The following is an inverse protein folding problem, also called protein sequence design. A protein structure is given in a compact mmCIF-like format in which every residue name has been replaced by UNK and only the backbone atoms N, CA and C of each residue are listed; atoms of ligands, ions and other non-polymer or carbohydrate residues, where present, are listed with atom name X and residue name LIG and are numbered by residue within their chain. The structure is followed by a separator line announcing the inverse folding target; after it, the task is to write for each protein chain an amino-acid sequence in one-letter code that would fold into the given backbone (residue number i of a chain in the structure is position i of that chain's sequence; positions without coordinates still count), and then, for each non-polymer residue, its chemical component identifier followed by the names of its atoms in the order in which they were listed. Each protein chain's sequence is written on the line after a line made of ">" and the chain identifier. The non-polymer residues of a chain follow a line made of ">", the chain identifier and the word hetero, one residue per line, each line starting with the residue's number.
data_IF_574472622481
#
_entry.id   IF_574472622481
#
_cell.length_a   1.000
_cell.length_b   1.000
_cell.length_c   1.000
_cell.angle_alpha   90.00
_cell.angle_beta   90.00
_cell.angle_gamma   90.00
#
_symmetry.space_group_name_H-M   'P 1'
#
loop_
_entity.id
_entity.type
_entity.pdbx_description
1 polymer ?
#
# COMPACT_ATOMS: atom_id res chain seq x y z
N UNK A 1 18.42 5.68 -8.02
CA UNK A 1 19.58 5.53 -6.43
C UNK A 1 19.51 3.81 -6.25
N UNK A 2 20.69 3.48 -6.67
CA UNK A 2 21.22 2.06 -6.27
C UNK A 2 20.46 1.53 -5.17
N UNK A 3 19.95 -0.12 -5.81
CA UNK A 3 19.07 -1.05 -4.59
C UNK A 3 20.51 -1.33 -4.06
N UNK A 4 20.45 -1.13 -2.54
CA UNK A 4 21.16 -1.88 -1.84
C UNK A 4 20.94 -3.43 -1.55
N UNK A 5 21.47 -4.32 -1.50
CA UNK A 5 21.59 -5.77 -1.50
C UNK A 5 21.27 -6.13 -0.07
N UNK A 6 20.42 -6.15 0.97
CA UNK A 6 20.57 -6.52 1.98
C UNK A 6 20.87 -8.33 1.75
N UNK A 7 21.66 -8.60 3.18
CA UNK A 7 21.93 -10.28 3.34
C UNK A 7 21.55 -10.80 4.67
N UNK A 8 21.70 -11.39 5.10
CA UNK A 8 21.33 -12.02 6.34
C UNK A 8 21.80 -11.55 7.39
N UNK A 9 23.14 -11.53 7.53
CA UNK A 9 24.20 -10.63 8.05
C UNK A 9 23.39 -8.91 8.60
N UNK A 10 22.97 -8.34 7.73
CA UNK A 10 22.11 -7.19 8.11
C UNK A 10 21.05 -7.17 8.91
N UNK A 11 20.55 -8.34 8.32
CA UNK A 11 19.07 -8.80 9.66
C UNK A 11 19.56 -8.83 10.45
N UNK A 12 20.66 -9.81 10.93
CA UNK A 12 21.14 -9.91 12.11
C UNK A 12 21.45 -8.62 13.07
N UNK A 13 22.28 -8.05 12.64
CA UNK A 13 23.03 -6.82 12.83
C UNK A 13 21.15 -5.98 13.54
N UNK A 14 20.35 -5.97 12.44
CA UNK A 14 19.02 -4.97 12.76
C UNK A 14 18.63 -5.95 13.53
N UNK A 15 18.40 -6.78 14.71
CA UNK A 15 18.17 -7.47 15.52
C UNK A 15 18.51 -7.27 16.42
N UNK A 16 19.48 -7.47 16.30
CA UNK A 16 20.83 -7.04 17.82
C UNK A 16 20.71 -5.53 17.84
N UNK A 17 20.46 -4.66 17.26
CA UNK A 17 20.48 -3.13 17.38
C UNK A 17 21.94 -2.74 17.32
N UNK A 18 22.53 -3.49 16.43
CA UNK A 18 23.72 -2.44 15.57
C UNK A 18 23.66 -1.26 15.00
N UNK A 19 24.47 -0.08 15.71
CA UNK A 19 24.39 1.03 16.06
C UNK A 19 24.16 1.95 14.33
N UNK A 20 25.55 0.30 13.86
CA UNK A 20 25.94 1.61 12.41
C UNK A 20 24.78 0.60 11.17
N UNK A 21 24.05 -0.30 11.58
CA UNK A 21 23.54 -0.93 10.47
C UNK A 21 22.11 -0.09 11.08
N UNK A 22 21.20 0.12 12.10
CA UNK A 22 20.08 0.52 12.36
C UNK A 22 20.38 2.04 11.65
N UNK A 23 21.76 3.23 11.66
CA UNK A 23 21.48 4.04 11.27
C UNK A 23 21.48 3.76 9.47
N UNK A 24 21.79 3.25 9.01
CA UNK A 24 22.04 2.75 7.52
C UNK A 24 20.73 2.47 7.32
N UNK A 25 19.89 1.90 8.20
CA UNK A 25 18.55 1.79 7.75
C UNK A 25 17.63 2.60 7.95
N UNK A 26 17.64 3.32 9.15
CA UNK A 26 17.08 4.68 8.88
C UNK A 26 17.09 5.56 7.78
N UNK A 27 18.48 5.57 7.39
CA UNK A 27 18.78 6.67 6.25
C UNK A 27 18.61 6.34 4.79
N UNK A 28 18.60 4.78 4.63
CA UNK A 28 18.31 4.23 3.15
C UNK A 28 16.70 4.70 3.16
N UNK A 29 15.52 4.20 4.26
CA UNK A 29 14.34 4.09 4.22
C UNK A 29 13.52 5.37 4.65
N UNK A 30 14.20 6.64 5.05
CA UNK A 30 13.85 7.87 5.70
C UNK A 30 13.13 8.18 4.98
N UNK A 31 14.23 8.77 3.59
CA UNK A 31 13.35 9.49 2.21
C UNK A 31 12.45 8.53 1.26
N UNK A 32 12.25 7.20 1.22
CA UNK A 32 10.65 6.54 0.43
C UNK A 32 10.00 6.72 1.56
N UNK A 33 10.30 6.30 2.81
CA UNK A 33 8.83 6.21 3.92
C UNK A 33 8.16 8.03 3.67
N UNK A 34 9.05 8.86 4.18
CA UNK A 34 8.52 10.30 3.85
C UNK A 34 7.91 10.64 2.84
N UNK A 35 8.74 10.20 1.65
CA UNK A 35 7.60 10.73 0.46
C UNK A 35 6.48 10.52 -0.01
N UNK A 36 6.63 8.78 1.05
CA UNK A 36 5.03 8.01 0.64
C UNK A 36 4.02 8.77 1.74
N UNK A 37 4.38 9.18 2.87
CA UNK A 37 3.60 9.70 3.43
C UNK A 37 3.00 10.56 3.30
N UNK A 38 4.14 11.58 2.66
CA UNK A 38 3.98 13.13 2.26
C UNK A 38 2.68 13.29 1.13
N UNK A 39 2.74 12.18 0.78
CA UNK A 39 1.48 12.13 -0.37
C UNK A 39 0.32 12.21 -0.09
N UNK A 40 -0.19 12.10 1.36
CA UNK A 40 -1.45 11.20 2.17
C UNK A 40 -1.80 12.87 3.16
N UNK A 41 -0.94 12.82 3.54
CA UNK A 41 -0.65 13.41 5.11
C UNK A 41 0.38 14.70 5.23
N UNK A 42 0.14 15.80 6.11
CA UNK A 42 0.84 16.88 6.11
C UNK A 42 2.39 16.97 6.71
N UNK A 43 3.36 17.75 6.45
CA UNK A 43 4.58 17.67 7.14
C UNK A 43 4.35 17.03 8.44
N UNK A 44 4.00 17.39 9.61
CA UNK A 44 4.12 17.33 10.85
C UNK A 44 3.47 16.03 10.84
N UNK A 45 2.36 15.28 10.94
CA UNK A 45 1.58 13.61 10.76
C UNK A 45 2.49 12.87 9.83
N UNK A 46 2.99 13.30 8.89
CA UNK A 46 4.30 12.60 8.07
C UNK A 46 5.47 12.15 8.67
N UNK A 47 5.66 13.17 10.00
CA UNK A 47 7.12 12.90 10.59
C UNK A 47 6.63 11.49 11.80
N UNK A 48 5.77 11.91 12.38
CA UNK A 48 5.04 11.33 13.34
C UNK A 48 5.16 9.71 12.47
N UNK A 49 4.16 9.29 11.57
CA UNK A 49 4.26 8.21 11.09
C UNK A 49 5.25 7.87 10.94
N UNK A 50 6.27 8.38 10.10
CA UNK A 50 7.43 7.67 9.77
C UNK A 50 8.41 7.13 11.14
N UNK A 51 7.71 7.22 12.24
CA UNK A 51 8.68 6.95 12.95
C UNK A 51 7.92 5.61 13.98
N UNK A 52 6.48 5.49 13.45
CA UNK A 52 5.55 4.34 13.74
C UNK A 52 6.00 3.49 12.68
N UNK A 53 6.47 3.82 11.40
CA UNK A 53 6.90 2.58 10.30
C UNK A 53 7.82 2.22 10.98
N UNK A 54 9.06 2.98 11.52
CA UNK A 54 10.65 1.91 11.63
C UNK A 54 10.42 1.32 12.82
N UNK A 55 9.46 1.34 14.08
CA UNK A 55 9.01 0.90 15.08
C UNK A 55 8.60 -0.39 14.90
N UNK A 56 7.79 0.04 13.83
CA UNK A 56 6.62 -1.86 13.67
C UNK A 56 7.68 -2.25 12.88
N UNK A 57 8.61 -2.17 11.65
CA UNK A 57 9.71 -2.55 11.05
C UNK A 57 10.15 -3.12 11.98
N UNK A 58 10.93 -3.02 12.88
CA UNK A 58 12.16 -3.65 14.05
C UNK A 58 11.54 -4.37 14.86
N UNK A 59 10.64 -3.99 15.06
CA UNK A 59 9.44 -5.18 15.86
C UNK A 59 8.91 -6.51 14.94
N UNK A 60 8.86 -6.22 13.86
CA UNK A 60 8.68 -7.32 12.61
C UNK A 60 9.94 -8.01 12.26
N UNK A 61 11.24 -7.66 12.57
CA UNK A 61 12.09 -8.39 12.03
C UNK A 61 12.68 -8.79 13.06
N UNK A 62 12.39 -8.37 14.56
CA UNK A 62 12.48 -9.05 15.57
C UNK A 62 11.66 -10.59 15.45
N UNK A 63 10.49 -10.20 15.27
CA UNK A 63 9.71 -11.39 14.80
C UNK A 63 10.64 -12.50 14.21
N UNK A 64 11.36 -12.39 13.44
CA UNK A 64 11.77 -13.18 12.34
C UNK A 64 11.28 -12.89 10.75
N UNK A 65 10.76 -11.51 10.67
CA UNK A 65 10.04 -11.09 9.36
C UNK A 65 10.89 -9.88 9.11
N UNK A 66 11.16 -9.55 7.50
CA UNK A 66 11.30 -11.02 6.58
C UNK A 66 12.24 -11.92 6.80
N UNK A 67 11.54 -13.09 6.16
CA UNK A 67 12.74 -14.61 6.21
C UNK A 67 13.45 -14.42 5.39
N UNK A 68 13.56 -13.64 4.33
CA UNK A 68 14.47 -13.52 3.00
C UNK A 68 15.06 -11.94 2.97
N UNK A 69 16.29 -11.59 3.11
CA UNK A 69 16.86 -10.57 2.96
C UNK A 69 15.96 -9.37 2.36
N UNK A 70 16.55 -9.96 1.09
CA UNK A 70 16.09 -9.16 -0.62
C UNK A 70 14.05 -8.37 -0.33
N UNK A 71 13.29 -9.13 0.06
CA UNK A 71 12.21 -8.79 0.44
C UNK A 71 11.99 -7.96 1.74
N UNK A 72 12.94 -7.19 2.46
CA UNK A 72 13.03 -6.38 3.50
C UNK A 72 12.11 -5.07 2.92
N UNK A 73 12.52 -4.51 1.70
CA UNK A 73 12.31 -3.19 1.15
C UNK A 73 10.58 -3.37 0.96
N UNK A 74 9.94 -4.81 0.74
CA UNK A 74 8.99 -5.13 0.24
C UNK A 74 7.65 -4.93 1.79
N UNK A 75 8.50 -5.46 2.68
CA UNK A 75 7.79 -4.81 3.70
C UNK A 75 8.09 -4.13 4.39
N UNK A 76 8.74 -3.30 4.27
CA UNK A 76 9.06 -2.18 5.15
C UNK A 76 7.88 -0.71 3.87
N UNK A 77 7.52 -1.44 2.98
CA UNK A 77 6.40 -0.71 2.11
C UNK A 77 5.44 -1.30 2.39
N UNK A 78 4.82 -2.72 2.64
CA UNK A 78 3.58 -3.22 3.06
C UNK A 78 3.42 -2.14 5.39
N UNK A 79 4.23 -2.13 5.45
CA UNK A 79 4.21 -1.40 6.57
C UNK A 79 4.08 0.05 6.84
N UNK A 80 4.49 0.40 6.07
CA UNK A 80 3.78 2.07 5.27
C UNK A 80 2.49 2.15 5.02
N UNK A 81 1.75 1.04 4.03
CA UNK A 81 0.49 0.98 3.62
C UNK A 81 -0.51 0.96 4.68
N UNK A 82 -0.18 -0.29 5.62
CA UNK A 82 -0.67 -0.18 6.64
C UNK A 82 -0.81 0.68 7.69
N UNK A 83 0.41 1.99 7.52
CA UNK A 83 0.34 2.96 8.86
C UNK A 83 -0.41 4.04 8.21
N UNK A 84 -0.57 4.09 6.83
CA UNK A 84 -1.64 5.12 6.06
C UNK A 84 -2.67 4.68 5.98
N UNK A 85 -3.16 3.32 5.66
CA UNK A 85 -4.55 2.69 5.83
C UNK A 85 -5.18 3.36 7.78
N UNK A 86 -4.38 2.62 8.51
CA UNK A 86 -5.15 2.60 9.94
C UNK A 86 -5.50 4.46 10.28
N UNK A 87 -4.06 5.13 9.82
CA UNK A 87 -4.61 6.21 9.74
C UNK A 87 -5.54 7.52 9.25
N UNK A 88 -5.87 7.03 7.93
CA UNK A 88 -6.75 7.07 7.10
C UNK A 88 -8.38 6.52 7.98
N UNK A 89 -8.36 5.27 8.36
CA UNK A 89 -9.75 4.64 9.17
C UNK A 89 -9.67 5.53 10.35
N UNK A 90 -9.18 5.71 11.17
CA UNK A 90 -9.02 6.43 12.47
C UNK A 90 -9.42 7.77 12.17
N UNK A 91 -9.00 8.43 11.21
CA UNK A 91 -9.80 9.83 10.88
C UNK A 91 -11.18 9.68 10.40
N UNK A 92 -11.58 9.03 9.25
CA UNK A 92 -12.97 8.46 9.06
C UNK A 92 -13.87 7.99 10.21
N UNK A 93 -13.42 7.55 10.85
CA UNK A 93 -13.78 6.83 12.23
C UNK A 93 -14.43 7.75 12.92
N UNK A 94 -13.65 8.99 13.46
CA UNK A 94 -13.93 10.28 13.95
C UNK A 94 -14.76 11.16 13.40
N UNK A 95 -14.79 10.75 11.98
CA UNK A 95 -15.55 11.72 11.43
C UNK A 95 -16.65 11.08 10.40
N UNK A 96 -17.12 10.02 11.26
CA UNK A 96 -18.79 9.89 10.84
C UNK A 96 -19.73 11.16 10.70
N UNK A 97 -19.93 11.02 9.15
CA UNK A 97 -21.18 11.56 8.62
C UNK A 97 -20.90 11.91 7.13
N UNK A 98 -20.01 10.91 6.74
CA UNK A 98 -20.43 10.35 5.32
C UNK A 98 -19.39 9.25 4.62
N UNK A 99 -20.09 8.25 4.56
CA UNK A 99 -19.55 6.64 4.09
C UNK A 99 -18.80 6.90 2.75
N UNK A 100 -18.73 7.91 2.17
CA UNK A 100 -18.43 8.31 0.68
C UNK A 100 -17.02 8.50 0.08
N UNK A 101 -16.17 8.67 1.15
CA UNK A 101 -14.48 8.72 1.06
C UNK A 101 -13.79 7.66 0.73
N UNK A 102 -14.34 6.92 -0.58
CA UNK A 102 -13.23 5.85 -0.82
C UNK A 102 -12.61 6.50 -2.35
N UNK A 103 -12.71 7.72 -2.34
CA UNK A 103 -12.09 8.40 -3.34
C UNK A 103 -10.30 7.72 -2.91
N UNK A 104 -9.52 7.17 -4.65
CA UNK A 104 -8.16 6.99 -4.49
C UNK A 104 -7.97 8.23 -4.33
N UNK A 105 -6.91 8.29 -3.25
CA UNK A 105 -6.08 9.85 -3.46
C UNK A 105 -5.61 10.45 -4.94
N UNK A 106 -5.73 11.61 -5.00
CA UNK A 106 -5.11 11.99 -6.49
C UNK A 106 -3.58 11.53 -5.83
N UNK A 107 -2.92 10.46 -6.34
CA UNK A 107 -1.74 10.06 -6.45
C UNK A 107 -1.03 11.02 -7.52
N UNK A 108 -1.08 12.82 -7.47
CA UNK A 108 -0.14 13.14 -8.43
C UNK A 108 1.32 12.69 -8.34
N UNK A 109 1.87 12.07 -9.05
CA UNK A 109 3.29 11.75 -9.22
C UNK A 109 4.19 13.33 -9.65
N UNK A 110 5.52 13.65 -8.77
CA UNK A 110 6.07 14.59 -9.03
C UNK A 110 6.35 14.20 -10.91
N UNK A 111 6.57 15.72 -11.42
CA UNK A 111 6.41 16.15 -12.78
C UNK A 111 6.77 15.62 -13.54
N UNK A 112 7.58 14.66 -13.47
CA UNK A 112 8.60 14.17 -14.72
C UNK A 112 8.02 12.87 -15.71
N UNK A 113 6.90 12.21 -14.32
CA UNK A 113 6.22 10.79 -15.20
C UNK A 113 4.45 11.22 -15.64
N UNK A 114 4.11 12.13 -16.39
CA UNK A 114 3.11 13.01 -16.15
C UNK A 114 2.40 12.69 -17.06
N UNK A 115 2.94 12.12 -18.29
CA UNK A 115 2.07 11.96 -20.03
C UNK A 115 1.15 10.84 -19.62
N UNK A 116 2.25 9.57 -19.63
CA UNK A 116 1.74 8.30 -19.97
C UNK A 116 0.76 7.77 -19.13
N UNK A 117 0.96 7.91 -17.80
CA UNK A 117 0.79 7.51 -16.60
C UNK A 117 -0.82 7.85 -16.34
N UNK A 118 -0.82 9.32 -16.88
CA UNK A 118 -2.24 9.72 -16.36
C UNK A 118 -3.45 9.38 -17.13
N UNK A 119 -3.20 8.72 -18.45
CA UNK A 119 -4.30 8.48 -18.81
C UNK A 119 -4.64 6.89 -18.69
N UNK A 120 -3.42 5.99 -18.62
CA UNK A 120 -3.66 4.72 -17.65
C UNK A 120 -4.64 4.99 -15.93
N UNK A 121 -3.92 5.52 -15.49
CA UNK A 121 -4.49 6.44 -14.08
C UNK A 121 -5.81 6.44 -14.21
N UNK A 122 -6.58 7.38 -15.45
CA UNK A 122 -8.01 7.60 -15.68
C UNK A 122 -8.47 6.81 -15.86
N UNK A 123 -8.06 5.78 -16.81
CA UNK A 123 -8.99 4.45 -16.89
C UNK A 123 -9.18 3.40 -16.20
N UNK A 124 -7.93 3.21 -15.05
CA UNK A 124 -7.66 2.33 -13.96
C UNK A 124 -9.04 2.75 -13.01
N UNK A 125 -8.93 4.08 -12.78
CA UNK A 125 -10.19 5.02 -11.78
C UNK A 125 -11.90 4.96 -12.68
N UNK A 126 -11.88 4.81 -13.75
CA UNK A 126 -13.30 4.62 -14.64
C UNK A 126 -13.58 3.15 -14.37
N UNK A 127 -12.84 1.98 -14.42
CA UNK A 127 -13.32 0.95 -14.08
C UNK A 127 -13.09 0.34 -12.98
N UNK A 128 -12.35 1.16 -11.84
CA UNK A 128 -12.71 1.02 -10.45
C UNK A 128 -14.33 1.41 -10.23
N UNK A 129 -14.79 2.61 -10.88
CA UNK A 129 -15.75 3.03 -10.67
C UNK A 129 -16.80 2.02 -10.86
N UNK A 130 -16.58 1.59 -11.87
CA UNK A 130 -17.87 0.48 -12.32
C UNK A 130 -17.78 -0.55 -12.48
N UNK A 131 -16.93 -1.11 -10.64
CA UNK A 131 -17.37 -2.53 -10.31
C UNK A 131 -18.30 -2.28 -8.84
N UNK A 132 -18.78 -3.19 -8.19
CA UNK A 132 -19.95 -2.90 -7.46
C UNK A 132 -18.98 -3.17 -6.00
N UNK A 133 -19.30 -1.94 -5.31
CA UNK A 133 -19.21 -0.82 -3.79
C UNK A 133 -18.43 -2.15 -3.14
N UNK A 134 -18.60 -3.31 -3.04
CA UNK A 134 -17.55 -4.40 -1.91
C UNK A 134 -16.98 -5.11 -2.67
N UNK A 135 -17.09 -4.94 -4.08
CA UNK A 135 -15.71 -5.77 -5.18
C UNK A 135 -14.92 -4.75 -5.05
N UNK A 136 -15.03 -3.61 -5.59
CA UNK A 136 -14.09 -2.80 -5.28
C UNK A 136 -13.33 -2.22 -4.16
N UNK A 137 -14.09 -2.56 -3.17
CA UNK A 137 -13.93 -1.86 -1.79
C UNK A 137 -12.93 -3.09 -1.42
N UNK A 138 -13.32 -4.41 -1.90
CA UNK A 138 -12.22 -5.44 -1.57
C UNK A 138 -10.84 -5.66 -2.21
N UNK A 139 -11.41 -5.18 -3.48
CA UNK A 139 -9.96 -4.99 -4.49
C UNK A 139 -8.89 -3.81 -3.99
N UNK A 140 -9.36 -2.64 -3.54
CA UNK A 140 -8.74 -1.39 -3.20
C UNK A 140 -8.35 -1.83 -1.54
N UNK A 141 -8.89 -2.40 -0.90
CA UNK A 141 -7.92 -2.58 0.26
C UNK A 141 -7.31 -3.66 0.16
N UNK A 142 -6.81 -4.59 -0.50
CA UNK A 142 -6.13 -5.69 -0.82
C UNK A 142 -4.74 -5.16 -1.61
N UNK A 143 -5.03 -4.77 -2.92
CA UNK A 143 -4.29 -4.24 -3.70
C UNK A 143 -3.22 -2.88 -3.34
N UNK A 144 -4.65 -2.05 -3.18
CA UNK A 144 -4.13 -0.52 -3.02
C UNK A 144 -3.51 -0.59 -1.71
N UNK A 145 -4.36 -0.79 -0.50
CA UNK A 145 -3.80 -0.83 0.54
C UNK A 145 -3.22 -1.67 1.09
N UNK A 146 -2.83 -2.93 0.52
CA UNK A 146 -1.91 -4.29 1.13
C UNK A 146 -2.74 -4.86 2.47
N UNK A 147 -3.65 -4.55 2.79
CA UNK A 147 -4.40 -4.90 4.25
C UNK A 147 -4.33 -6.79 4.03
N UNK A 148 -4.05 -6.97 5.25
CA UNK A 148 -4.18 -8.42 5.70
C UNK A 148 -5.70 -9.44 5.40
N UNK A 149 -5.90 -9.92 4.60
CA UNK A 149 -7.08 -10.54 4.16
C UNK A 149 -7.72 -11.12 5.78
N UNK A 150 -7.38 -11.45 6.47
CA UNK A 150 -8.25 -11.92 7.88
C UNK A 150 -8.77 -10.67 8.46
N UNK A 151 -7.69 -9.79 8.71
CA UNK A 151 -8.52 -8.58 8.90
C UNK A 151 -9.41 -7.87 8.48
N UNK A 152 -9.47 -7.63 6.60
CA UNK A 152 -10.47 -7.72 5.53
C UNK A 152 -11.82 -8.79 6.27
N UNK A 153 -11.89 -9.64 6.18
CA UNK A 153 -13.03 -10.30 6.54
C UNK A 153 -13.39 -10.73 7.52
N UNK A 154 -12.88 -10.29 8.70
CA UNK A 154 -13.13 -9.37 10.16
C UNK A 154 -14.14 -8.35 10.23
N UNK A 155 -13.66 -7.04 9.36
CA UNK A 155 -14.37 -5.99 8.91
C UNK A 155 -15.13 -6.33 8.12
N UNK A 156 -15.23 -6.81 7.38
CA UNK A 156 -16.72 -7.51 6.49
C UNK A 156 -17.79 -8.10 7.23
N UNK A 157 -17.68 -8.38 8.12
CA UNK A 157 -18.47 -9.78 8.77
C UNK A 157 -18.51 -10.77 8.05
N UNK A 158 -17.24 -11.49 7.01
CA UNK A 158 -17.61 -12.41 6.05
C UNK A 158 -16.20 -13.29 6.76
N UNK A 159 -16.42 -14.73 5.73
CA UNK A 159 -15.54 -15.72 6.01
C UNK A 159 -14.23 -14.99 5.22
N UNK A 160 -13.17 -15.77 5.48
CA UNK A 160 -11.37 -15.84 4.84
C UNK A 160 -12.13 -16.36 2.77
N UNK A 161 -12.99 -17.49 2.62
CA UNK A 161 -13.16 -18.30 1.33
C UNK A 161 -14.47 -16.95 0.64
N UNK A 162 -14.57 -16.51 1.53
CA UNK A 162 -16.15 -15.70 1.24
C UNK A 162 -14.94 -14.06 0.08
N UNK A 163 -14.19 -13.86 1.07
CA UNK A 163 -13.33 -12.62 0.90
C UNK A 163 -12.60 -13.65 -0.53
N UNK A 164 -12.16 -14.42 -0.83
CA UNK A 164 -11.39 -14.57 -1.65
C UNK A 164 -12.25 -14.64 -2.57
N UNK A 165 -13.49 -15.18 -2.45
CA UNK A 165 -14.49 -15.04 -3.83
C UNK A 165 -15.23 -13.69 -4.07
N UNK A 166 -14.71 -13.31 -3.51
CA UNK A 166 -15.27 -11.59 -3.86
C UNK A 166 -14.10 -10.78 -4.43
N UNK A 167 -12.82 -11.27 -4.05
CA UNK A 167 -11.78 -10.85 -4.67
C UNK A 167 -11.54 -11.99 -6.08
N UNK A 168 -11.85 -12.32 -6.48
CA UNK A 168 -11.34 -12.89 -7.71
C UNK A 168 -12.51 -12.78 -8.87
N UNK A 169 -13.51 -12.99 -8.27
CA UNK A 169 -14.64 -11.80 -8.83
C UNK A 169 -14.42 -10.18 -9.65
N UNK A 170 -13.74 -9.86 -8.76
CA UNK A 170 -13.12 -8.47 -8.47
C UNK A 170 -12.17 -8.32 -9.70
N UNK A 171 -11.41 -9.31 -9.22
CA UNK A 171 -10.23 -9.25 -10.22
C UNK A 171 -10.26 -9.33 -11.54
N UNK A 172 -11.46 -10.82 -12.26
CA UNK A 172 -11.54 -11.04 -13.17
C UNK A 172 -12.49 -10.05 -13.80
N UNK A 173 -13.43 -9.04 -13.16
CA UNK A 173 -14.18 -7.94 -13.63
C UNK A 173 -13.89 -7.26 -14.13
N UNK A 174 -12.39 -6.59 -13.36
CA UNK A 174 -11.16 -5.70 -13.42
C UNK A 174 -10.86 -5.93 -15.23
N UNK A 175 -10.18 -7.24 -15.05
CA UNK A 175 -9.58 -7.94 -16.00
C UNK A 175 -10.32 -7.65 -17.36
N UNK A 176 -12.06 -8.06 -17.57
CA UNK A 176 -12.37 -7.83 -18.45
C UNK A 176 -12.55 -6.71 -18.62
N UNK A 177 -13.03 -5.94 -17.99
CA UNK A 177 -13.30 -4.04 -18.20
C UNK A 177 -11.87 -3.59 -18.40
N UNK A 178 -10.99 -4.09 -18.11
CA UNK A 178 -9.40 -3.73 -18.84
C UNK A 178 -9.48 -4.04 -20.27
N UNK A 179 -9.37 -5.18 -20.43
CA UNK A 179 -9.50 -5.85 -22.06
C UNK A 179 -10.22 -5.31 -22.97
N UNK A 180 -11.43 -5.16 -22.30
CA UNK A 180 -12.51 -4.14 -23.61
C UNK A 180 -12.74 -2.94 -23.75
N UNK A 181 -11.84 -2.53 -23.22
CA UNK A 181 -10.93 -1.24 -23.50
C UNK A 181 -9.69 -0.92 -24.06
N UNK A 182 -9.05 -1.61 -23.90
CA UNK A 182 -7.80 -1.99 -24.85
C UNK A 182 -8.48 -2.75 -26.45
N UNK A 183 -9.38 -3.55 -26.32
CA UNK A 183 -9.64 -3.94 -27.32
C UNK A 183 -10.20 -2.86 -28.42
N UNK A 184 -10.99 -1.68 -27.84
CA UNK A 184 -11.63 -0.51 -28.31
C UNK A 184 -10.40 0.36 -29.09
N UNK A 185 -9.16 0.40 -28.49
CA UNK A 185 -8.17 1.37 -29.33
C UNK A 185 -7.17 0.69 -30.37
N UNK A 186 -7.27 -0.51 -31.07
CA UNK A 186 -6.95 -1.08 -31.78
C UNK A 186 -7.48 -1.69 -32.95
N UNK A 187 -8.08 -0.43 -33.84
CA UNK A 187 -8.66 -0.28 -35.23
C UNK A 187 -9.09 0.87 -35.57
N UNK A 188 -8.11 1.68 -36.28
CA UNK A 188 -8.26 1.94 -37.79
C UNK A 188 -7.94 0.99 -38.72
#
# INVERSE_FOLDING_TARGET
>A
MERFCFNEHYLTCLRTRDASTLSHFYDYFRTPIRAKLRSHFPWDLAEDLSQDVFVAALERIDQGEPSEPGKLPGYIAGICRNVIYRTLQDKAHNQTTDIDCFDCPDSRPSAETRMVNQSEIKQVQKILRGLRRRDREVLVRIIYYGQDRRQIARQLGVTQDHLRLVLQRALHRFRDKWEDRQGGAAHP
#
